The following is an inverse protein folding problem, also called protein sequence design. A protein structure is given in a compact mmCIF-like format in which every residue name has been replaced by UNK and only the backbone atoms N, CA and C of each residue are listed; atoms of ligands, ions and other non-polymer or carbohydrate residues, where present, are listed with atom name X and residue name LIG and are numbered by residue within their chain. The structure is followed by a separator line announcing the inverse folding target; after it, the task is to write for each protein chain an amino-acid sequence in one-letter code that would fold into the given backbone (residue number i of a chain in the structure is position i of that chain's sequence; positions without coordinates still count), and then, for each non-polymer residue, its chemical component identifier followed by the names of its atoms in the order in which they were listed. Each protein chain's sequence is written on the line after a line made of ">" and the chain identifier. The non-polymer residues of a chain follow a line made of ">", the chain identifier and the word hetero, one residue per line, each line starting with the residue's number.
data_IF_029822404422
#
_entry.id   IF_029822404422
#
_cell.length_a   1.000
_cell.length_b   1.000
_cell.length_c   1.000
_cell.angle_alpha   90.00
_cell.angle_beta   90.00
_cell.angle_gamma   90.00
#
_symmetry.space_group_name_H-M   'P 1'
#
loop_
_entity.id
_entity.type
_entity.pdbx_description
1 polymer ?
#
# COMPACT_ATOMS: atom_id res chain seq x y z
N UNK A 1 48.62 1.20 -0.98
CA UNK A 1 48.54 1.98 -0.20
C UNK A 1 46.75 1.96 -0.27
N UNK A 2 46.09 1.74 0.67
CA UNK A 2 44.70 1.53 0.97
C UNK A 2 43.14 1.28 0.62
N UNK A 3 43.10 -0.18 0.54
CA UNK A 3 41.40 0.03 1.13
C UNK A 3 40.81 0.20 1.99
N UNK A 4 39.66 0.84 2.24
CA UNK A 4 38.77 0.17 2.85
C UNK A 4 37.09 -0.69 1.96
N UNK A 5 37.20 -1.79 2.32
CA UNK A 5 35.58 -2.25 2.28
C UNK A 5 34.54 -1.09 2.76
N UNK A 6 33.29 -0.89 1.87
CA UNK A 6 31.57 -0.56 2.39
C UNK A 6 30.56 -0.96 1.82
N UNK A 7 29.96 -2.17 1.79
CA UNK A 7 28.54 -1.48 1.53
C UNK A 7 27.71 -0.89 0.10
N UNK A 8 27.82 -0.98 -0.67
CA UNK A 8 26.23 -0.93 -2.03
C UNK A 8 25.45 -1.95 -1.59
N UNK A 9 24.84 -2.22 0.13
CA UNK A 9 23.77 -2.59 0.35
C UNK A 9 22.32 -2.16 -0.73
N UNK A 10 22.32 -3.01 -1.42
CA UNK A 10 21.14 -4.28 -1.74
C UNK A 10 20.11 -3.03 -1.32
N UNK A 11 19.69 -1.63 -2.46
CA UNK A 11 18.53 -0.90 -2.00
C UNK A 11 17.85 -1.18 -3.54
N UNK A 12 17.07 -2.56 -3.10
CA UNK A 12 15.68 -3.30 -3.67
C UNK A 12 14.37 -3.24 -3.32
N UNK A 13 14.23 -1.94 -2.25
CA UNK A 13 12.83 -1.96 -1.83
C UNK A 13 12.37 -0.55 -2.08
N UNK A 14 11.83 -0.45 -3.12
CA UNK A 14 11.42 0.98 -3.30
C UNK A 14 10.09 0.90 -4.61
N UNK A 15 9.40 0.31 -4.89
CA UNK A 15 8.55 -0.07 -5.97
C UNK A 15 7.41 -0.54 -5.32
N UNK A 16 6.56 -0.19 -4.03
CA UNK A 16 5.03 -0.89 -3.49
C UNK A 16 4.50 -0.48 -4.01
N UNK A 17 3.54 -0.24 -5.59
CA UNK A 17 2.11 0.51 -5.86
C UNK A 17 1.07 0.18 -4.90
N UNK A 18 0.31 1.23 -4.63
CA UNK A 18 -0.68 1.21 -3.85
C UNK A 18 -1.50 -0.46 -3.48
N UNK A 19 -1.67 -0.95 -4.93
CA UNK A 19 -2.39 -2.15 -5.37
C UNK A 19 -0.91 -3.37 -4.99
N UNK A 20 0.36 -3.20 -4.36
CA UNK A 20 0.67 -4.44 -3.98
C UNK A 20 0.87 -4.50 -2.39
N UNK A 21 -0.50 -3.92 -1.98
CA UNK A 21 -0.03 -3.66 -0.66
C UNK A 21 -1.19 -5.36 -0.39
N UNK A 22 -2.41 -5.38 -1.13
CA UNK A 22 -2.76 -6.80 -0.88
C UNK A 22 -2.17 -7.56 -1.72
N UNK A 23 -1.05 -8.51 -1.21
CA UNK A 23 -0.06 -9.51 -1.87
C UNK A 23 -1.17 -10.77 -1.83
N UNK A 24 -1.85 -11.05 -0.93
CA UNK A 24 -2.57 -12.06 -0.29
C UNK A 24 -4.41 -11.82 -0.32
N UNK A 25 -4.55 -12.26 -1.66
CA UNK A 25 -6.27 -12.63 -1.87
C UNK A 25 -7.10 -13.37 -0.72
N UNK A 26 -6.38 -13.54 -0.10
CA UNK A 26 -7.54 -14.38 1.15
C UNK A 26 -7.20 -12.83 2.80
N UNK A 27 -7.08 -11.85 2.11
CA UNK A 27 -6.36 -10.87 3.57
C UNK A 27 -7.68 -10.29 3.51
N UNK A 28 -8.16 -9.48 4.65
CA UNK A 28 -9.47 -9.84 5.24
C UNK A 28 -8.80 -7.87 5.72
N UNK A 29 -10.24 -7.08 5.55
CA UNK A 29 -10.29 -5.61 5.66
C UNK A 29 -9.57 -5.77 7.14
N UNK A 30 -9.46 -6.48 8.20
CA UNK A 30 -9.08 -6.19 9.88
C UNK A 30 -7.65 -5.92 9.16
N UNK A 31 -7.46 -7.05 8.91
CA UNK A 31 -5.59 -7.71 8.62
C UNK A 31 -5.05 -6.05 7.75
N UNK A 32 -5.34 -5.71 6.50
CA UNK A 32 -5.28 -4.84 5.66
C UNK A 32 -5.22 -3.53 6.60
N UNK A 33 -6.20 -3.15 7.61
CA UNK A 33 -6.09 -1.76 8.27
C UNK A 33 -5.08 -2.06 9.61
N UNK A 34 -4.75 -3.19 9.79
CA UNK A 34 -3.97 -3.45 10.70
C UNK A 34 -2.27 -3.12 10.30
N UNK A 35 -1.87 -3.64 9.05
CA UNK A 35 -0.94 -3.75 8.08
C UNK A 35 -0.86 -2.13 7.85
N UNK A 36 -1.55 -1.75 6.98
CA UNK A 36 -1.57 -0.09 6.58
C UNK A 36 -1.57 0.68 7.94
N UNK A 37 -1.89 0.98 9.12
CA UNK A 37 -1.52 1.48 10.55
C UNK A 37 -0.21 1.26 10.91
N UNK A 38 0.77 -0.26 10.43
CA UNK A 38 2.11 -0.51 10.48
C UNK A 38 2.90 0.35 9.33
N UNK A 39 2.51 0.27 8.58
CA UNK A 39 3.03 0.71 7.37
C UNK A 39 3.40 2.31 6.96
N UNK A 40 2.27 2.87 7.97
CA UNK A 40 2.59 4.60 7.65
C UNK A 40 2.34 4.79 6.69
N UNK A 41 2.52 6.42 6.05
CA UNK A 41 1.57 7.00 5.35
C UNK A 41 1.92 6.37 3.51
N UNK A 42 1.28 6.61 2.58
CA UNK A 42 1.72 6.41 1.30
C UNK A 42 3.03 6.73 0.48
N UNK A 43 3.73 6.06 -0.10
CA UNK A 43 4.84 6.86 -0.30
C UNK A 43 4.69 7.53 -1.71
N UNK A 44 5.07 8.34 -1.61
CA UNK A 44 4.97 9.43 -2.61
C UNK A 44 5.84 9.47 -4.01
N UNK A 45 5.79 8.83 -5.15
CA UNK A 45 6.69 8.56 -6.48
C UNK A 45 6.87 10.57 -7.01
N UNK A 46 6.52 11.34 -6.39
CA UNK A 46 6.88 12.37 -7.00
C UNK A 46 5.72 13.21 -8.06
N UNK A 47 5.42 12.29 -8.48
CA UNK A 47 4.08 12.95 -9.47
C UNK A 47 3.07 12.83 -9.06
N UNK A 48 2.37 14.04 -8.70
CA UNK A 48 1.46 14.49 -8.30
C UNK A 48 -0.08 13.93 -8.34
N UNK A 49 -0.15 13.48 -9.73
CA UNK A 49 -1.71 13.08 -10.07
C UNK A 49 -1.66 11.54 -9.62
N UNK A 50 -0.13 10.66 -9.73
CA UNK A 50 -0.06 9.33 -9.45
C UNK A 50 -0.40 9.23 -7.48
N UNK A 51 0.44 10.36 -7.04
CA UNK A 51 0.25 10.53 -5.49
C UNK A 51 -1.48 10.92 -5.29
N UNK A 52 -2.09 11.95 -5.93
CA UNK A 52 -3.41 11.90 -5.76
C UNK A 52 -4.43 10.63 -5.55
N UNK A 53 -3.78 9.76 -6.76
CA UNK A 53 -4.97 8.77 -6.94
C UNK A 53 -4.47 7.46 -5.93
N UNK A 54 -3.27 7.87 -5.64
CA UNK A 54 -2.79 6.31 -4.58
C UNK A 54 -3.67 6.62 -3.30
N UNK A 55 -3.65 8.00 -3.30
CA UNK A 55 -3.84 8.65 -1.45
C UNK A 55 -6.10 8.58 -2.01
N UNK A 56 -6.43 8.55 -2.92
CA UNK A 56 -7.62 8.51 -2.92
C UNK A 56 -7.96 6.87 -3.04
N UNK A 57 -6.74 6.16 -3.30
CA UNK A 57 -7.30 4.76 -3.22
C UNK A 57 -7.25 4.56 -1.74
N UNK A 58 -6.16 4.82 -1.18
CA UNK A 58 -6.21 4.37 -0.27
C UNK A 58 -7.15 4.67 1.31
N UNK A 59 -7.63 6.09 0.96
CA UNK A 59 -8.93 6.78 1.25
C UNK A 59 -9.89 5.77 0.88
N UNK A 60 -10.53 5.71 -0.13
CA UNK A 60 -11.66 4.59 -0.38
C UNK A 60 -11.50 2.99 0.26
N UNK A 61 -10.20 2.48 -0.06
CA UNK A 61 -10.13 0.97 0.92
C UNK A 61 -10.47 1.38 2.47
N UNK A 62 -9.39 2.00 2.69
CA UNK A 62 -10.26 2.54 4.52
C UNK A 62 -11.26 2.55 4.80
N UNK A 63 -11.77 3.20 4.19
CA UNK A 63 -13.74 3.50 4.36
C UNK A 63 -14.07 2.71 4.48
N UNK A 64 -13.93 1.66 3.09
CA UNK A 64 -14.58 0.56 3.00
C UNK A 64 -14.07 -0.41 3.76
N UNK A 65 -13.01 -1.00 4.38
CA UNK A 65 -12.47 -2.02 5.05
C UNK A 65 -13.06 -1.46 6.95
N UNK A 66 -13.10 0.19 6.84
CA UNK A 66 -13.46 0.20 8.29
C UNK A 66 -15.29 -0.13 8.24
N UNK A 67 -15.99 0.17 7.32
CA UNK A 67 -17.29 -0.14 7.57
C UNK A 67 -17.28 -2.08 7.45
N UNK A 68 -16.42 -2.96 6.79
CA UNK A 68 -16.20 -4.17 6.17
C UNK A 68 -15.12 -4.80 7.18
N UNK A 69 -14.88 -5.08 8.28
CA UNK A 69 -13.50 -5.30 8.73
C UNK A 69 -13.56 -6.89 8.10
N UNK A 70 -14.62 -7.92 8.20
CA UNK A 70 -14.64 -9.38 7.65
C UNK A 70 -14.53 -9.22 6.10
N UNK A 71 -14.80 -8.54 5.38
CA UNK A 71 -14.79 -8.62 4.07
C UNK A 71 -13.25 -8.56 3.64
N UNK A 72 -13.02 -9.56 2.09
CA UNK A 72 -11.45 -9.23 1.26
C UNK A 72 -11.14 -7.72 1.52
N UNK A 73 -9.59 -7.98 1.33
CA UNK A 73 -9.26 -6.75 0.96
C UNK A 73 -9.29 -5.85 -0.46
N UNK A 74 -9.24 -7.59 -1.22
CA UNK A 74 -9.25 -7.43 -2.51
C UNK A 74 -10.96 -6.57 -2.89
N UNK A 75 -11.81 -6.75 -2.14
CA UNK A 75 -13.33 -6.26 -2.83
C UNK A 75 -12.92 -4.99 -2.41
N UNK A 76 -12.11 -4.53 -1.36
CA UNK A 76 -12.04 -3.19 -1.22
C UNK A 76 -11.27 -2.58 -2.15
N UNK A 77 -10.46 -2.85 -2.77
CA UNK A 77 -9.31 -2.53 -3.71
C UNK A 77 -10.46 -2.18 -5.25
N UNK A 78 -11.45 -3.40 -5.19
CA UNK A 78 -12.36 -3.26 -6.70
C UNK A 78 -13.02 -2.24 -6.56
N UNK A 79 -13.77 -2.31 -4.98
CA UNK A 79 -14.21 -1.04 -5.39
C UNK A 79 -14.24 0.32 -5.21
N UNK A 80 -12.54 0.39 -4.90
CA UNK A 80 -11.93 1.52 -4.42
C UNK A 80 -11.86 2.24 -6.26
N UNK A 81 -11.43 0.95 -6.98
CA UNK A 81 -11.11 1.32 -8.27
C UNK A 81 -12.32 1.53 -9.43
N UNK A 82 -13.66 0.67 -9.44
CA UNK A 82 -14.87 1.02 -9.87
C UNK A 82 -15.83 1.88 -9.74
N UNK A 83 -14.97 2.99 -9.27
CA UNK A 83 -15.37 4.70 -8.58
C UNK A 83 -16.63 4.54 -7.52
N UNK A 84 -16.75 3.47 -6.87
CA UNK A 84 -18.08 3.95 -5.63
C UNK A 84 -17.99 4.93 -5.04
#
# INVERSE_FOLDING_TARGET
>A
MRMPVLFVALTFLGLAPVSAQVTDPEMTCAAYLDMVAKAGPTPKTGDAATDKMAADMDGKMKAYCTANPKAKASEAAEKAMMGG
#
